data_IF_039858842467
#
_entry.id   IF_039858842467
#
_cell.length_a   1.000
_cell.length_b   1.000
_cell.length_c   1.000
_cell.angle_alpha   90.00
_cell.angle_beta   90.00
_cell.angle_gamma   90.00
#
_symmetry.space_group_name_H-M   'P 1'
#
loop_
_entity.id
_entity.type
_entity.pdbx_description
1 polymer ?
#
# COMPACT_ATOMS: atom_id res chain seq x y z
N UNK A 1 14.82 10.05 10.00
CA UNK A 1 14.10 9.71 8.27
C UNK A 1 13.96 8.41 8.27
N UNK A 2 14.62 7.05 8.56
CA UNK A 2 14.11 6.02 8.89
C UNK A 2 12.49 5.63 9.63
N UNK A 3 12.47 6.13 10.53
CA UNK A 3 11.55 5.94 11.29
C UNK A 3 10.23 6.46 10.28
N UNK A 4 10.40 7.63 9.77
CA UNK A 4 9.60 8.32 9.47
C UNK A 4 9.56 7.47 7.60
N UNK A 5 10.30 6.93 7.33
CA UNK A 5 10.27 6.24 6.20
C UNK A 5 9.29 4.74 6.24
N UNK A 6 9.48 4.19 7.54
CA UNK A 6 8.95 2.76 8.16
C UNK A 6 6.95 3.08 8.32
N UNK A 7 7.32 4.22 8.68
CA UNK A 7 5.81 4.98 9.28
C UNK A 7 4.98 4.73 7.82
N UNK A 8 5.80 5.71 7.26
CA UNK A 8 5.37 5.82 5.57
C UNK A 8 4.69 4.38 5.11
N UNK A 9 5.51 4.03 4.96
CA UNK A 9 5.54 2.18 4.02
C UNK A 9 4.08 1.80 4.79
N UNK A 10 4.16 1.66 6.53
CA UNK A 10 3.37 0.71 7.36
C UNK A 10 2.19 1.68 7.03
N UNK A 11 2.04 2.80 6.57
CA UNK A 11 0.57 3.69 6.12
C UNK A 11 0.01 3.24 4.88
N UNK A 12 0.83 3.42 3.71
CA UNK A 12 0.07 3.09 2.44
C UNK A 12 -0.01 1.33 2.74
N UNK A 13 0.79 0.45 3.16
CA UNK A 13 0.01 -0.85 3.70
C UNK A 13 -0.98 -0.91 4.63
N UNK A 14 -1.63 0.00 5.60
CA UNK A 14 -2.86 0.08 6.13
C UNK A 14 -4.01 0.92 5.16
N UNK A 15 -3.23 2.30 4.59
CA UNK A 15 -4.26 2.54 3.64
C UNK A 15 -5.06 1.65 2.32
N UNK A 16 -4.11 0.47 1.97
CA UNK A 16 -4.74 -0.45 0.63
C UNK A 16 -5.59 -1.51 1.59
N UNK A 17 -4.89 -1.90 2.94
CA UNK A 17 -6.07 -3.13 3.91
C UNK A 17 -7.26 -2.09 4.21
N UNK A 18 -7.40 -1.21 4.61
CA UNK A 18 -8.82 -0.48 4.85
C UNK A 18 -9.40 0.18 3.03
N UNK A 19 -8.93 -0.01 2.29
CA UNK A 19 -9.55 0.00 1.07
C UNK A 19 -9.92 -1.28 0.85
N UNK A 20 -9.70 -2.37 1.05
CA UNK A 20 -9.92 -3.68 0.47
C UNK A 20 -10.77 -4.08 1.62
N UNK A 21 -10.69 -3.67 2.86
CA UNK A 21 -11.89 -3.60 3.70
C UNK A 21 -13.65 -2.97 3.05
N UNK A 22 -13.14 -1.71 2.64
CA UNK A 22 -14.25 -0.75 2.25
C UNK A 22 -15.04 -1.21 0.89
N UNK A 23 -14.14 -2.31 0.08
CA UNK A 23 -14.86 -2.26 -1.35
C UNK A 23 -15.60 -3.50 -0.61
N UNK A 24 -15.34 -4.27 0.00
CA UNK A 24 -15.68 -5.67 1.06
C UNK A 24 -17.33 -5.05 1.65
N UNK A 25 -17.22 -4.38 2.50
CA UNK A 25 -18.09 -3.57 2.66
C UNK A 25 -19.53 -2.69 1.82
N UNK A 26 -18.92 -2.14 0.39
CA UNK A 26 -19.45 -1.17 -0.42
C UNK A 26 -20.20 -1.95 -1.17
N UNK A 27 -19.81 -3.41 -1.65
CA UNK A 27 -20.65 -4.57 -2.20
C UNK A 27 -21.47 -5.26 -1.21
N UNK A 28 -21.48 -5.35 0.01
CA UNK A 28 -22.33 -5.80 1.13
C UNK A 28 -23.52 -5.11 0.94
N UNK A 29 -23.05 -3.47 1.09
CA UNK A 29 -23.90 -2.73 1.45
C UNK A 29 -24.92 -2.18 0.09
N UNK A 30 -24.32 -2.52 -1.65
CA UNK A 30 -25.42 -2.65 -2.57
C UNK A 30 -25.77 -3.53 -2.90
N UNK A 31 -25.39 -5.16 -2.10
CA UNK A 31 -26.31 -6.32 -1.95
C UNK A 31 -27.85 -5.86 -1.35
N UNK A 32 -27.24 -5.16 -0.09
CA UNK A 32 -28.21 -4.99 0.62
C UNK A 32 -29.53 -3.82 -0.14
N UNK A 33 -29.37 -2.73 -0.64
CA UNK A 33 -30.08 -1.62 -1.71
C UNK A 33 -30.77 -2.47 -2.25
N UNK A 34 -30.06 -3.44 -3.20
CA UNK A 34 -30.81 -4.06 -4.38
C UNK A 34 -31.93 -5.20 -3.44
N UNK A 35 -32.15 -6.02 -2.16
CA UNK A 35 -32.54 -6.24 -0.99
C UNK A 35 -33.79 -5.46 -0.97
N UNK A 36 -33.43 -4.68 -0.90
CA UNK A 36 -34.47 -3.16 -0.65
C UNK A 36 -35.18 -2.82 -1.36
N UNK A 37 -35.13 -3.84 -2.87
CA UNK A 37 -35.82 -3.19 -3.89
C UNK A 37 -34.85 -1.95 -4.59
N UNK A 38 -33.89 -1.67 -4.35
CA UNK A 38 -32.86 -0.44 -5.17
C UNK A 38 -32.81 -0.88 -6.80
N UNK A 39 -32.70 -0.37 -7.89
CA UNK A 39 -31.90 -1.06 -9.33
C UNK A 39 -30.42 -0.12 -9.17
N UNK A 40 -29.45 -0.82 -10.01
CA UNK A 40 -28.29 -0.67 -9.96
C UNK A 40 -27.87 -0.42 -11.93
N UNK A 41 -27.79 0.86 -12.22
CA UNK A 41 -28.26 1.40 -13.66
C UNK A 41 -27.21 2.37 -13.53
N UNK A 42 -27.21 3.33 -14.60
CA UNK A 42 -26.90 4.30 -14.75
C UNK A 42 -26.81 5.68 -14.35
N UNK A 43 -28.00 5.42 -12.95
CA UNK A 43 -28.17 6.47 -12.18
C UNK A 43 -28.00 5.94 -11.15
N UNK A 44 -27.50 5.01 -10.66
CA UNK A 44 -26.74 4.76 -9.59
C UNK A 44 -25.40 5.75 -9.17
N UNK A 45 -25.27 6.31 -8.14
CA UNK A 45 -24.65 7.48 -7.48
C UNK A 45 -23.57 6.38 -6.49
N UNK A 46 -22.96 5.85 -6.84
CA UNK A 46 -21.52 5.16 -6.12
C UNK A 46 -21.15 6.00 -5.00
N UNK A 47 -21.43 7.11 -5.15
CA UNK A 47 -20.72 8.23 -3.69
C UNK A 47 -21.95 8.08 -2.67
N UNK A 48 -22.65 7.89 -3.17
CA UNK A 48 -23.89 7.57 -1.73
C UNK A 48 -23.37 6.27 -0.73
N UNK A 49 -22.87 5.26 -1.95
CA UNK A 49 -22.26 4.16 -1.08
C UNK A 49 -21.08 4.24 -0.37
N UNK A 50 -21.23 4.05 1.30
CA UNK A 50 -20.02 4.36 1.75
C UNK A 50 -19.03 3.93 1.77
N UNK A 51 -18.88 2.63 1.37
CA UNK A 51 -17.93 1.56 0.94
C UNK A 51 -16.97 2.08 -0.02
N UNK A 52 -17.76 2.20 -1.29
CA UNK A 52 -17.41 2.49 -2.40
C UNK A 52 -16.26 3.81 -2.76
N UNK A 53 -17.21 4.74 -2.00
CA UNK A 53 -16.77 6.16 -1.65
C UNK A 53 -15.60 6.00 -0.66
N UNK A 54 -15.68 5.78 0.00
CA UNK A 54 -14.46 5.50 1.32
C UNK A 54 -13.31 4.88 0.19
N UNK A 55 -13.32 3.64 -0.84
CA UNK A 55 -12.01 2.99 -1.51
C UNK A 55 -11.87 4.24 -2.22
N UNK A 56 -12.57 4.46 -3.39
CA UNK A 56 -12.50 5.78 -4.13
C UNK A 56 -11.55 7.07 -3.61
N UNK A 57 -11.96 7.42 -2.44
CA UNK A 57 -11.29 8.86 -1.53
C UNK A 57 -9.53 8.11 -1.12
N UNK A 58 -10.00 6.94 -0.42
CA UNK A 58 -8.84 6.36 -0.29
C UNK A 58 -7.46 5.89 -0.94
N UNK A 59 -7.67 5.90 -2.40
CA UNK A 59 -6.59 6.06 -3.54
C UNK A 59 -6.21 6.99 -3.48
N UNK A 60 -6.29 8.29 -3.22
CA UNK A 60 -6.19 9.33 -3.40
C UNK A 60 -4.79 9.54 -2.21
N UNK A 61 -5.46 9.35 -0.80
CA UNK A 61 -4.61 9.26 0.59
C UNK A 61 -3.12 8.47 0.40
N UNK A 62 -3.49 6.96 -0.23
CA UNK A 62 -2.40 5.67 -0.23
C UNK A 62 -1.49 6.61 -1.83
N UNK A 63 -2.08 7.08 -2.70
CA UNK A 63 -1.34 7.84 -3.64
C UNK A 63 -0.63 8.97 -2.88
N UNK A 64 -0.63 9.51 -2.58
CA UNK A 64 -0.09 10.96 -1.53
C UNK A 64 0.90 10.35 -0.40
N UNK A 65 0.62 8.98 0.20
CA UNK A 65 1.90 8.30 0.95
C UNK A 65 2.78 7.39 0.68
N UNK A 66 2.18 7.06 -0.69
CA UNK A 66 3.10 6.00 -1.81
C UNK A 66 4.30 7.47 -2.06
N UNK A 67 3.80 9.01 -2.65
CA UNK A 67 4.76 9.69 -2.83
C UNK A 67 5.90 10.30 -2.33
N UNK A 68 5.57 10.30 -0.83
CA UNK A 68 6.20 10.91 0.45
C UNK A 68 6.83 9.28 0.83
N UNK A 69 6.38 8.27 0.72
CA UNK A 69 7.19 7.25 0.61
C UNK A 69 8.33 7.32 -0.24
N UNK A 70 7.92 7.61 -1.32
CA UNK A 70 9.43 7.61 -2.62
C UNK A 70 10.43 8.85 -2.04
N UNK A 71 9.60 10.02 -1.79
CA UNK A 71 10.52 11.28 -1.67
C UNK A 71 11.55 10.50 -0.37
N UNK A 72 10.98 10.07 0.83
CA UNK A 72 11.87 9.92 1.77
C UNK A 72 12.80 8.94 1.52
N UNK A 73 12.70 8.15 0.66
CA UNK A 73 13.19 7.09 0.39
C UNK A 73 14.55 7.59 -0.44
N UNK A 74 14.52 8.67 -0.58
CA UNK A 74 15.94 9.21 -1.27
C UNK A 74 17.07 9.98 -0.06
N UNK A 75 16.31 10.42 0.94
CA UNK A 75 16.76 10.85 1.90
C UNK A 75 17.50 9.62 3.00
N UNK A 76 17.08 8.73 2.86
CA UNK A 76 16.98 7.68 3.76
C UNK A 76 18.59 6.74 3.49
N UNK A 77 19.49 6.17 4.50
CA UNK A 77 20.83 5.80 3.87
C UNK A 77 20.53 3.89 4.50
N UNK A 78 19.86 3.17 4.47
CA UNK A 78 20.08 1.85 3.81
C UNK A 78 20.02 0.64 2.86
N UNK A 79 20.52 0.04 2.70
CA UNK A 79 20.61 -1.05 1.27
C UNK A 79 19.44 -1.30 1.23
N UNK A 80 18.64 -0.86 -0.40
CA UNK A 80 17.65 -1.57 -0.68
C UNK A 80 16.27 -0.17 -0.42
N UNK A 81 16.91 0.76 0.39
CA UNK A 81 15.41 1.70 0.88
C UNK A 81 15.10 2.60 -0.48
N UNK A 82 15.80 3.08 -1.26
CA UNK A 82 15.23 3.51 -2.62
C UNK A 82 14.56 2.49 -4.03
N UNK A 83 15.00 1.02 -4.02
CA UNK A 83 14.45 -0.12 -4.54
C UNK A 83 13.29 -0.35 -4.26
N UNK A 84 13.06 -0.40 -2.61
CA UNK A 84 11.48 -0.70 -2.27
C UNK A 84 10.39 0.80 -2.41
N UNK A 85 11.27 2.00 -2.34
CA UNK A 85 9.96 3.25 -1.99
C UNK A 85 9.88 3.02 -3.62
N UNK A 86 10.88 3.06 -5.04
CA UNK A 86 10.40 3.16 -6.35
C UNK A 86 9.20 2.14 -6.07
N UNK A 87 9.91 0.55 -5.80
CA UNK A 87 8.73 -0.27 -6.51
C UNK A 87 7.42 -0.21 -5.99
N UNK A 88 7.44 0.29 -5.06
CA UNK A 88 6.12 0.48 -3.99
C UNK A 88 5.20 1.57 -4.80
N UNK A 89 6.06 2.55 -5.26
CA UNK A 89 4.94 3.86 -6.03
C UNK A 89 4.88 3.30 -7.39
N UNK A 90 6.02 2.35 -7.76
CA UNK A 90 5.57 2.11 -9.23
C UNK A 90 4.24 1.24 -9.29
N UNK A 91 4.16 0.35 -8.12
CA UNK A 91 2.91 -0.58 -8.00
C UNK A 91 1.97 0.60 -7.77
N UNK A 92 1.55 1.22 -7.69
CA UNK A 92 0.48 2.64 -7.07
C UNK A 92 0.33 2.90 -8.27
N UNK A 93 1.09 3.22 -9.28
CA UNK A 93 1.21 3.89 -10.50
C UNK A 93 0.04 2.76 -11.11
N UNK A 94 0.50 1.36 -11.55
CA UNK A 94 0.04 0.27 -12.04
C UNK A 94 -1.71 0.20 -11.28
N UNK A 95 -1.63 0.62 -9.60
CA UNK A 95 -2.99 0.19 -9.37
C UNK A 95 -3.96 1.44 -9.98
N UNK A 96 -3.91 2.85 -10.03
CA UNK A 96 -4.39 3.69 -10.69
C UNK A 96 -5.01 3.05 -12.10
N UNK A 97 -3.72 2.59 -12.95
CA UNK A 97 -3.99 2.80 -14.16
C UNK A 97 -4.94 1.47 -14.66
N UNK A 98 -5.03 -0.02 -13.56
CA UNK A 98 -6.12 -1.13 -13.66
C UNK A 98 -7.49 -0.33 -13.26
N UNK A 99 -7.18 0.62 -11.87
CA UNK A 99 -8.50 1.23 -12.00
C UNK A 99 -9.10 1.84 -12.84
N UNK A 100 -8.69 2.79 -13.33
CA UNK A 100 -8.84 3.34 -14.49
C UNK A 100 -9.57 2.12 -15.73
N UNK A 101 -8.60 1.58 -16.61
CA UNK A 101 -9.11 0.90 -17.46
C UNK A 101 -10.43 -0.26 -16.82
N UNK A 102 -10.08 -0.73 -15.58
CA UNK A 102 -11.67 -1.77 -15.74
C UNK A 102 -12.91 -1.13 -15.32
N UNK A 103 -13.07 0.24 -15.69
CA UNK A 103 -14.42 0.57 -16.12
C UNK A 103 -14.95 0.38 -17.56
N UNK A 104 -13.96 0.48 -18.21
CA UNK A 104 -13.92 -0.02 -19.62
C UNK A 104 -13.84 -1.53 -19.83
N UNK A 105 -13.25 -1.69 -19.11
CA UNK A 105 -13.00 -3.81 -19.33
C UNK A 105 -12.80 -4.15 -17.66
N UNK A 106 -13.98 -4.93 -17.50
CA UNK A 106 -14.02 -5.16 -16.13
C UNK A 106 -13.71 -6.49 -15.79
N UNK A 107 -12.86 -7.29 -16.44
CA UNK A 107 -12.00 -8.36 -16.47
C UNK A 107 -10.65 -7.57 -16.24
N UNK A 108 -9.78 -6.31 -16.52
CA UNK A 108 -9.26 -5.99 -15.63
C UNK A 108 -9.51 -5.45 -14.21
N UNK A 109 -10.22 -5.47 -13.34
CA UNK A 109 -10.84 -5.52 -12.06
C UNK A 109 -10.18 -6.66 -11.37
N UNK A 110 -9.91 -7.74 -11.93
CA UNK A 110 -8.62 -8.87 -11.12
C UNK A 110 -7.25 -8.75 -11.28
N UNK A 111 -6.55 -7.79 -12.51
CA UNK A 111 -5.68 -7.01 -12.18
C UNK A 111 -5.26 -5.96 -11.32
N UNK A 112 -6.23 -5.16 -11.03
CA UNK A 112 -6.41 -4.30 -9.61
C UNK A 112 -6.43 -5.03 -8.24
N UNK A 113 -6.94 -6.07 -8.64
CA UNK A 113 -7.17 -6.96 -7.12
C UNK A 113 -5.92 -7.90 -6.52
N UNK A 114 -5.29 -7.88 -7.53
CA UNK A 114 -4.25 -8.91 -7.52
C UNK A 114 -2.91 -7.63 -7.15
N UNK A 115 -2.58 -6.82 -8.20
CA UNK A 115 -2.14 -5.54 -7.67
C UNK A 115 -1.64 -4.65 -6.46
N UNK A 116 -3.17 -4.73 -6.14
CA UNK A 116 -3.56 -4.03 -4.54
C UNK A 116 -2.70 -5.32 -3.16
N UNK A 117 -2.80 -6.41 -3.52
CA UNK A 117 -1.67 -7.33 -2.75
C UNK A 117 -0.51 -6.74 -2.79
N UNK A 118 0.09 -6.61 -4.48
CA UNK A 118 1.14 -6.14 -4.79
C UNK A 118 2.05 -5.43 -3.70
N UNK A 119 1.07 -3.79 -3.61
CA UNK A 119 1.51 -3.33 -3.38
C UNK A 119 1.28 -3.01 -1.79
N UNK A 120 0.90 -3.98 -0.97
CA UNK A 120 0.53 -3.91 -0.16
C UNK A 120 1.87 -5.14 0.77
N UNK A 121 2.19 -5.83 0.11
CA UNK A 121 3.28 -6.76 0.21
C UNK A 121 4.93 -6.00 0.19
N UNK A 122 4.67 -4.97 -1.18
CA UNK A 122 5.32 -4.36 -1.07
C UNK A 122 5.81 -2.87 0.31
N UNK A 123 5.00 -2.74 0.09
CA UNK A 123 5.15 -1.64 1.35
C UNK A 123 5.22 -2.29 2.91
N UNK A 124 4.98 -3.54 2.94
CA UNK A 124 4.93 -4.05 4.22
C UNK A 124 6.41 -4.59 3.98
N UNK A 125 7.43 -5.04 2.97
CA UNK A 125 8.85 -5.37 2.45
C UNK A 125 9.37 -4.02 2.92
N UNK A 126 9.45 -2.69 2.41
CA UNK A 126 10.23 -1.99 2.62
C UNK A 126 10.10 -1.65 4.02
N UNK A 127 8.82 -1.60 5.14
CA UNK A 127 8.46 -0.93 6.47
C UNK A 127 9.35 -2.28 6.98
N UNK A 128 9.72 -4.05 6.82
CA UNK A 128 10.54 -4.82 7.26
C UNK A 128 12.20 -3.73 7.03
N UNK A 129 12.59 -4.02 5.68
CA UNK A 129 13.96 -3.33 5.35
C UNK A 129 14.23 -2.70 6.37
N UNK A 130 13.47 -1.41 6.62
CA UNK A 130 14.01 -0.46 7.24
C UNK A 130 14.07 -0.41 8.93
N UNK A 131 13.20 -1.65 9.46
CA UNK A 131 13.86 -1.82 10.50
C UNK A 131 14.63 -2.98 10.92
N UNK A 132 15.40 -4.11 10.22
CA UNK A 132 15.92 -4.49 10.20
C UNK A 132 17.77 -3.71 10.21
N UNK A 133 17.47 -3.29 9.00
CA UNK A 133 18.72 -1.89 9.19
C UNK A 133 19.06 -1.16 10.50
N UNK A 134 17.96 -1.07 11.42
CA UNK A 134 18.39 -0.47 12.91
C UNK A 134 18.58 -1.55 13.98
N UNK A 135 18.86 -3.10 13.35
CA UNK A 135 19.04 -4.10 14.24
C UNK A 135 20.33 -4.67 14.12
N UNK A 136 21.82 -3.97 12.84
CA UNK A 136 22.62 -4.48 12.98
C UNK A 136 23.15 -3.95 14.42
N UNK A 137 24.02 -4.57 14.95
CA UNK A 137 24.53 -4.42 16.40
C UNK A 137 25.68 -4.91 15.71
N UNK A 138 26.82 -3.38 15.98
CA UNK A 138 28.61 -3.72 15.48
C UNK A 138 28.63 -5.28 16.12
N UNK A 139 29.09 -5.90 15.50
CA UNK A 139 29.87 -7.20 15.98
C UNK A 139 31.10 -6.66 16.55
N UNK A 140 31.23 -5.85 18.05
CA UNK A 140 32.26 -5.71 18.83
C UNK A 140 33.76 -6.29 18.44
N UNK A 141 34.52 -5.94 17.70
CA UNK A 141 35.64 -6.80 17.58
C UNK A 141 35.95 -7.57 18.47
N UNK A 142 36.23 -8.79 17.94
CA UNK A 142 36.22 -10.15 19.05
C UNK A 142 37.86 -9.63 19.09
N UNK A 143 38.29 -8.74 19.94
CA UNK A 143 39.70 -8.75 20.27
C UNK A 143 40.15 -10.64 20.46
N UNK A 144 41.50 -10.73 19.39
CA UNK A 144 42.67 -11.74 20.10
C UNK A 144 42.65 -12.01 21.44
N UNK A 145 42.49 -12.23 22.43
CA UNK A 145 43.05 -12.14 23.65
C UNK A 145 44.56 -12.51 23.47
N UNK A 146 45.46 -11.91 23.70
CA UNK A 146 46.86 -12.12 23.79
C UNK A 146 46.84 -13.26 24.68
N UNK A 147 47.19 -14.03 23.98
CA UNK A 147 48.29 -15.24 24.77
C UNK A 147 49.47 -14.23 25.05
N UNK A 148 49.58 -14.04 26.64
CA UNK A 148 50.72 -13.48 26.87
C UNK A 148 51.31 -14.40 27.41
N UNK A 149 52.63 -15.37 26.79
CA UNK A 149 53.73 -15.92 27.42
C UNK A 149 54.96 -15.75 27.04
#
# INVERSE_FOLDING_TARGET
>A
MRSVYRALALLVALGVLVQAAAIAFGVFHMINDVDGGAVIDSTYDSSTNPGLSAHSMGALIVGALAILLLLASFFVRFPGAKTWGVWTFVAVLAQWAFGLLAFGAPVVGLLHGANALAVFSLALLAARAAGRAGGAVPTAARRPATADA
#
